data_IF_641588384531
#
_entry.id   IF_641588384531
#
_cell.length_a   1.000
_cell.length_b   1.000
_cell.length_c   1.000
_cell.angle_alpha   90.00
_cell.angle_beta   90.00
_cell.angle_gamma   90.00
#
_symmetry.space_group_name_H-M   'P 1'
#
loop_
_entity.id
_entity.type
_entity.pdbx_description
1 polymer ?
#
# COMPACT_ATOMS: atom_id res chain seq x y z
N UNK A 1 -22.57 -16.76 -16.35
CA UNK A 1 -22.56 -16.42 -15.32
C UNK A 1 -20.92 -15.81 -14.39
N UNK A 2 -21.19 -14.47 -14.82
CA UNK A 2 -20.33 -13.13 -14.97
C UNK A 2 -19.08 -13.26 -13.92
N UNK A 3 -17.91 -13.73 -14.49
CA UNK A 3 -16.71 -13.75 -13.84
C UNK A 3 -16.43 -12.10 -13.21
N UNK A 4 -17.11 -12.46 -12.16
CA UNK A 4 -16.86 -10.65 -11.26
C UNK A 4 -15.30 -11.16 -10.49
N UNK A 5 -14.37 -10.59 -10.93
CA UNK A 5 -12.68 -10.66 -10.62
C UNK A 5 -12.96 -10.09 -9.16
N UNK A 6 -13.06 -10.80 -8.19
CA UNK A 6 -13.31 -10.76 -7.04
C UNK A 6 -11.93 -10.45 -6.58
N UNK A 7 -11.77 -8.92 -5.95
CA UNK A 7 -10.43 -8.72 -5.32
C UNK A 7 -9.77 -9.20 -4.19
N UNK A 8 -8.96 -10.23 -3.93
CA UNK A 8 -8.46 -10.17 -2.95
C UNK A 8 -9.23 -9.43 -1.69
N UNK A 9 -9.03 -9.69 -0.40
CA UNK A 9 -9.33 -9.02 0.67
C UNK A 9 -8.68 -8.98 1.44
N UNK A 10 -7.73 -10.64 1.46
CA UNK A 10 -7.01 -10.64 2.46
C UNK A 10 -5.58 -11.79 1.93
N UNK A 11 -4.45 -12.04 2.28
CA UNK A 11 -3.31 -12.43 2.24
C UNK A 11 -3.65 -13.92 1.87
N UNK A 12 -4.58 -14.39 2.29
CA UNK A 12 -4.87 -15.84 2.14
C UNK A 12 -6.21 -16.25 0.64
N UNK A 13 -6.48 -15.41 0.21
CA UNK A 13 -7.18 -15.32 -1.13
C UNK A 13 -6.66 -14.42 -2.24
N UNK A 14 -4.94 -14.07 -1.94
CA UNK A 14 -4.01 -13.53 -2.91
C UNK A 14 -3.20 -14.63 -3.43
N UNK A 15 -3.95 -15.18 -4.32
CA UNK A 15 -3.11 -15.99 -4.99
C UNK A 15 -1.63 -16.00 -5.90
N UNK A 16 -0.92 -16.56 -5.17
CA UNK A 16 0.63 -16.76 -5.47
C UNK A 16 1.68 -15.82 -5.03
N UNK A 17 2.76 -15.79 -5.48
CA UNK A 17 3.84 -14.84 -5.02
C UNK A 17 4.14 -15.13 -3.09
N UNK A 18 4.33 -16.57 -2.86
CA UNK A 18 4.24 -16.31 -1.71
C UNK A 18 6.00 -15.57 -0.98
N UNK A 19 6.92 -15.24 -2.01
CA UNK A 19 7.78 -14.97 -1.83
C UNK A 19 8.03 -13.49 -1.27
N UNK A 20 6.65 -13.16 -1.62
CA UNK A 20 6.95 -11.34 -1.32
C UNK A 20 5.34 -11.40 -0.19
N UNK A 21 4.50 -12.55 -0.43
CA UNK A 21 3.76 -12.32 0.95
C UNK A 21 3.81 -12.82 2.39
N UNK A 22 4.74 -13.38 2.33
CA UNK A 22 5.65 -14.34 3.51
C UNK A 22 6.30 -13.07 4.50
N UNK A 23 7.49 -12.84 3.73
CA UNK A 23 7.97 -11.05 4.67
C UNK A 23 7.08 -9.74 4.60
N UNK A 24 5.62 -10.50 3.89
CA UNK A 24 4.51 -8.43 4.97
C UNK A 24 3.82 -9.45 6.02
N UNK A 25 3.75 -10.66 5.71
CA UNK A 25 2.96 -11.47 6.99
C UNK A 25 3.80 -11.24 7.86
N UNK A 26 4.64 -11.54 8.09
CA UNK A 26 5.88 -11.38 9.52
C UNK A 26 6.16 -9.72 10.13
N UNK A 27 6.09 -8.74 8.66
CA UNK A 27 6.42 -7.44 8.86
C UNK A 27 5.10 -6.87 9.35
N UNK A 28 4.40 -7.17 9.15
CA UNK A 28 2.51 -7.20 9.86
C UNK A 28 2.66 -7.45 11.11
N UNK A 29 2.66 -8.97 11.63
CA UNK A 29 2.66 -9.57 12.82
C UNK A 29 3.62 -8.63 13.47
N UNK A 30 4.87 -8.49 13.28
CA UNK A 30 5.96 -7.85 14.20
C UNK A 30 5.56 -6.73 14.33
N UNK A 31 4.80 -5.87 13.71
CA UNK A 31 4.51 -3.91 14.07
C UNK A 31 2.97 -4.49 14.97
N UNK A 32 2.46 -5.69 14.66
CA UNK A 32 1.32 -5.76 15.59
C UNK A 32 1.71 -5.60 17.05
N UNK A 33 2.57 -7.40 17.10
CA UNK A 33 3.08 -7.15 18.59
C UNK A 33 3.64 -6.29 19.33
N UNK A 34 3.81 -5.42 18.86
CA UNK A 34 4.95 -4.23 19.14
C UNK A 34 3.82 -2.77 19.17
N UNK A 35 2.22 -3.08 19.07
CA UNK A 35 1.85 -1.71 19.15
C UNK A 35 2.41 -0.57 18.12
N UNK A 36 3.16 -1.00 17.12
CA UNK A 36 4.05 -0.23 16.70
C UNK A 36 3.04 0.00 15.12
N UNK A 37 4.15 1.47 14.13
CA UNK A 37 3.43 1.34 12.84
C UNK A 37 4.29 0.21 12.39
N UNK A 38 3.94 -0.09 11.36
CA UNK A 38 4.47 -1.00 9.95
C UNK A 38 5.40 0.10 9.35
N UNK A 39 6.62 -0.63 9.27
CA UNK A 39 7.87 0.16 8.25
C UNK A 39 7.52 0.57 6.82
N UNK A 40 7.90 1.42 6.62
CA UNK A 40 7.64 1.87 5.08
C UNK A 40 8.03 0.56 3.93
N UNK A 41 6.97 0.11 2.91
CA UNK A 41 7.59 -1.10 2.24
C UNK A 41 6.85 -0.21 0.77
N UNK A 42 7.84 -1.26 -0.11
CA UNK A 42 8.30 -0.11 -1.59
C UNK A 42 7.89 -1.86 -2.37
N UNK A 43 6.63 -1.94 -2.88
CA UNK A 43 6.34 -2.77 -4.02
C UNK A 43 6.35 -2.13 -5.60
N UNK A 44 7.44 -3.32 -5.74
CA UNK A 44 7.90 -2.91 -7.27
C UNK A 44 7.57 -4.33 -8.14
N UNK A 45 7.52 -3.86 -9.49
CA UNK A 45 7.00 -5.16 -10.58
C UNK A 45 6.20 -4.44 -11.58
N UNK A 46 5.45 -5.32 -12.55
CA UNK A 46 5.38 -5.11 -13.82
C UNK A 46 3.76 -4.78 -13.24
N UNK A 47 2.77 -4.01 -14.74
CA UNK A 47 1.90 -3.82 -14.39
C UNK A 47 0.59 -4.91 -14.32
N UNK A 48 -0.42 -5.07 -12.97
CA UNK A 48 -1.11 -5.84 -13.53
C UNK A 48 -0.71 -7.20 -12.09
N UNK A 49 0.57 -7.30 -11.80
CA UNK A 49 0.38 -8.22 -10.38
C UNK A 49 0.20 -8.09 -8.99
N UNK A 50 -0.58 -7.12 -8.81
CA UNK A 50 -1.61 -7.15 -7.50
C UNK A 50 -1.12 -6.41 -6.65
N UNK A 51 0.35 -5.41 -6.88
CA UNK A 51 0.64 -4.04 -6.02
C UNK A 51 -0.77 -3.30 -5.64
N UNK A 52 -1.38 -2.66 -6.03
CA UNK A 52 -2.80 -1.94 -5.62
C UNK A 52 -3.27 -3.01 -4.66
N UNK A 53 -3.66 -4.48 -5.32
CA UNK A 53 -4.24 -5.39 -4.65
C UNK A 53 -3.76 -5.55 -2.93
N UNK A 54 -2.60 -5.71 -3.44
CA UNK A 54 -1.52 -5.87 -1.72
C UNK A 54 -1.70 -4.82 -0.45
N UNK A 55 -1.46 -3.57 -1.19
CA UNK A 55 -1.92 -2.57 -0.46
C UNK A 55 -3.37 -2.30 0.20
N UNK A 56 -4.15 -2.56 -0.32
CA UNK A 56 -5.21 -3.09 0.52
C UNK A 56 -5.43 -4.16 1.42
N UNK A 57 -4.86 -4.91 1.20
CA UNK A 57 -4.60 -5.98 1.96
C UNK A 57 -4.12 -5.52 3.36
N UNK A 58 -2.78 -4.75 2.88
CA UNK A 58 -1.79 -4.72 4.53
C UNK A 58 -2.66 -3.70 4.86
N UNK A 59 -3.34 -2.69 4.22
CA UNK A 59 -4.57 -1.97 4.92
C UNK A 59 -5.83 -2.44 6.17
N UNK A 60 -6.32 -3.44 4.98
CA UNK A 60 -6.86 -4.36 5.86
C UNK A 60 -6.66 -5.18 7.16
N UNK A 61 -5.68 -5.65 7.08
CA UNK A 61 -4.32 -6.70 8.15
C UNK A 61 -4.11 -5.44 8.98
N UNK A 62 -3.81 -4.37 9.19
CA UNK A 62 -3.73 -3.34 9.91
C UNK A 62 -4.75 -2.57 10.76
N UNK A 63 -5.75 -2.88 10.10
CA UNK A 63 -7.44 -2.28 10.61
C UNK A 63 -7.24 -1.10 10.92
N UNK A 64 -6.62 -0.74 9.54
CA UNK A 64 -6.67 0.83 9.63
C UNK A 64 -6.82 1.74 8.08
N UNK A 65 -6.94 2.90 7.75
CA UNK A 65 -7.41 3.41 6.79
C UNK A 65 -6.63 3.30 5.80
N UNK A 66 -6.62 3.09 4.71
CA UNK A 66 -5.92 3.28 3.31
C UNK A 66 -6.31 4.66 2.24
N UNK A 67 -5.27 5.15 2.41
CA UNK A 67 -5.30 6.57 1.49
C UNK A 67 -4.38 6.25 0.26
N UNK A 68 -5.05 6.08 -0.98
CA UNK A 68 -4.53 6.16 -2.06
C UNK A 68 -4.23 7.21 -3.09
N UNK A 69 -2.98 7.73 -3.54
CA UNK A 69 -2.16 8.58 -4.26
C UNK A 69 -1.58 8.02 -5.42
N UNK A 70 -1.70 9.10 -6.67
CA UNK A 70 -1.17 8.42 -7.79
C UNK A 70 0.38 9.59 -7.92
N UNK A 71 1.29 9.42 -7.82
CA UNK A 71 2.63 9.60 -8.38
C UNK A 71 2.46 10.70 -9.76
N UNK A 72 1.84 9.95 -10.56
CA UNK A 72 1.32 10.31 -11.78
C UNK A 72 0.77 11.91 -12.36
N UNK A 73 -0.16 11.98 -11.01
CA UNK A 73 -1.25 13.27 -11.22
C UNK A 73 -0.45 13.74 -9.78
N UNK A 74 0.34 13.99 -8.72
CA UNK A 74 1.18 14.67 -7.82
C UNK A 74 1.95 15.81 -8.97
N UNK A 75 1.29 16.70 -8.98
CA UNK A 75 1.93 17.94 -10.26
C UNK A 75 3.04 17.94 -9.76
N UNK A 76 4.42 18.73 -9.81
CA UNK A 76 5.69 19.06 -9.92
C UNK A 76 5.33 19.97 -8.43
N UNK A 77 4.31 20.24 -7.16
CA UNK A 77 4.19 21.11 -6.38
C UNK A 77 3.96 19.71 -4.96
N UNK A 78 5.60 19.96 -4.34
CA UNK A 78 5.25 19.03 -3.12
C UNK A 78 5.01 19.02 -2.09
N UNK A 79 4.04 20.50 -1.73
CA UNK A 79 2.47 20.64 -1.16
C UNK A 79 1.56 19.41 -1.54
N UNK A 80 1.49 18.58 -2.58
CA UNK A 80 0.34 17.91 -2.81
C UNK A 80 0.84 16.63 -1.58
N UNK A 81 1.74 16.30 -1.78
CA UNK A 81 2.00 15.35 -0.53
C UNK A 81 2.33 15.79 1.16
N UNK A 82 2.52 17.11 1.28
CA UNK A 82 2.75 17.57 2.74
C UNK A 82 1.25 17.77 3.06
N UNK A 83 0.12 18.29 2.32
CA UNK A 83 -1.64 18.26 2.67
C UNK A 83 -1.89 17.23 3.23
N UNK A 84 -1.91 15.69 1.96
CA UNK A 84 -2.59 14.53 2.91
C UNK A 84 -1.55 14.30 4.02
N UNK A 85 -0.30 14.30 4.19
CA UNK A 85 0.42 14.04 5.06
C UNK A 85 -0.44 14.32 6.38
N UNK A 86 -0.79 15.43 6.53
CA UNK A 86 -1.46 16.10 7.53
C UNK A 86 -2.82 15.52 7.45
N UNK A 87 -3.03 14.58 7.04
CA UNK A 87 -5.10 14.12 7.01
C UNK A 87 -4.89 13.07 7.60
N UNK A 88 -3.52 12.37 7.96
CA UNK A 88 -3.52 10.88 8.10
C UNK A 88 -3.48 10.66 9.70
N UNK A 89 -4.47 9.80 10.12
CA UNK A 89 -4.26 9.00 11.48
C UNK A 89 -2.73 8.67 11.57
N UNK A 90 -2.51 8.13 12.98
CA UNK A 90 -1.87 7.00 13.27
C UNK A 90 -2.07 5.85 12.83
N UNK A 91 -0.94 5.18 12.04
CA UNK A 91 -1.04 4.00 11.16
C UNK A 91 -1.84 3.70 10.02
N UNK A 92 -2.70 4.89 9.67
CA UNK A 92 -3.08 4.61 8.17
C UNK A 92 -1.77 4.34 6.96
N UNK A 93 -2.47 4.08 6.07
CA UNK A 93 -1.77 3.00 5.08
C UNK A 93 -2.19 4.21 4.10
N UNK A 94 -0.64 5.37 3.73
CA UNK A 94 -0.51 5.92 2.71
C UNK A 94 0.12 5.23 1.21
N UNK A 95 -0.67 4.21 0.35
CA UNK A 95 -0.65 3.98 -0.66
C UNK A 95 -0.37 4.83 -2.02
N UNK A 96 1.10 5.03 -2.41
CA UNK A 96 1.51 5.97 -3.68
C UNK A 96 1.32 5.15 -4.75
N UNK A 97 0.64 5.11 -5.73
CA UNK A 97 1.05 4.19 -6.96
C UNK A 97 1.88 5.56 -7.95
N UNK A 98 2.25 4.16 -8.51
CA UNK A 98 3.18 5.19 -9.54
C UNK A 98 4.50 6.24 -8.87
N UNK A 99 4.76 5.66 -7.87
CA UNK A 99 5.74 6.42 -7.30
C UNK A 99 7.20 7.19 -7.87
N UNK A 100 7.58 6.41 -8.38
CA UNK A 100 8.87 6.55 -9.15
C UNK A 100 8.57 8.19 -10.40
N UNK A 101 7.21 8.58 -10.26
CA UNK A 101 6.99 9.49 -11.19
C UNK A 101 6.75 10.57 -10.75
N UNK A 102 6.79 10.69 -9.19
CA UNK A 102 6.85 12.05 -8.09
C UNK A 102 8.44 12.97 -8.75
N UNK A 103 7.96 14.16 -9.14
CA UNK A 103 9.15 15.04 -9.63
C UNK A 103 10.20 15.22 -8.22
N UNK A 104 11.51 14.44 -8.79
CA UNK A 104 12.32 14.86 -7.83
C UNK A 104 12.57 16.76 -7.72
N UNK A 105 12.74 17.41 -6.81
CA UNK A 105 13.54 18.72 -6.84
C UNK A 105 14.70 18.17 -6.67
N UNK A 106 15.28 18.30 -8.10
CA UNK A 106 17.01 18.76 -8.71
C UNK A 106 16.98 19.91 -8.41
#
# INVERSE_FOLDING_TARGET
MTDQLIRPDSFDQFSGQPQVVDPLKIAIQSAKSRDAVLDHVLLSGPPGLGKTTLARIIGGELDNSVMQLNGATMGNNPNDVAQVLTTLGRGSVLFIDEIHRIPAKV
#
